data_IF_673239031146
#
_entry.id   IF_673239031146
#
_cell.length_a   1.000
_cell.length_b   1.000
_cell.length_c   1.000
_cell.angle_alpha   90.00
_cell.angle_beta   90.00
_cell.angle_gamma   90.00
#
_symmetry.space_group_name_H-M   'P 1'
#
loop_
_entity.id
_entity.type
_entity.pdbx_description
1 polymer ?
#
# COMPACT_ATOMS: atom_id res chain seq x y z
N UNK A 1 -9.57 16.30 -121.17
CA UNK A 1 -10.10 15.27 -121.28
C UNK A 1 -11.07 15.07 -119.62
N UNK A 2 -12.43 15.24 -119.78
CA UNK A 2 -13.08 15.26 -118.76
C UNK A 2 -13.61 14.00 -118.87
N UNK A 3 -13.93 12.97 -117.81
CA UNK A 3 -14.74 12.84 -116.98
C UNK A 3 -14.46 12.80 -115.49
N UNK A 4 -15.21 12.42 -114.46
CA UNK A 4 -16.45 13.23 -113.66
C UNK A 4 -16.77 12.69 -112.71
N UNK A 5 -17.53 12.40 -111.51
CA UNK A 5 -17.86 11.65 -110.18
C UNK A 5 -16.73 10.86 -109.78
N UNK A 6 -16.69 10.92 -108.14
CA UNK A 6 -17.55 10.95 -106.75
C UNK A 6 -18.49 9.70 -106.62
N UNK A 7 -18.34 8.53 -105.33
CA UNK A 7 -18.20 9.30 -103.83
C UNK A 7 -16.95 8.41 -103.23
N UNK A 8 -17.00 7.94 -102.36
CA UNK A 8 -18.09 7.97 -100.64
C UNK A 8 -16.63 7.73 -99.83
N UNK A 9 -17.37 8.27 -98.67
CA UNK A 9 -16.57 8.35 -97.45
C UNK A 9 -16.50 6.58 -96.71
N UNK A 10 -14.99 6.24 -96.13
CA UNK A 10 -14.48 5.65 -95.16
C UNK A 10 -13.40 5.55 -93.96
N UNK A 11 -13.57 6.05 -92.95
CA UNK A 11 -12.08 6.25 -92.11
C UNK A 11 -12.17 5.64 -90.65
N UNK A 12 -11.28 4.48 -90.84
CA UNK A 12 -11.29 3.89 -89.72
C UNK A 12 -10.08 4.07 -89.10
N UNK A 13 -9.81 5.28 -87.99
CA UNK A 13 -8.70 5.57 -87.28
C UNK A 13 -8.37 4.11 -86.37
N UNK A 14 -7.25 3.76 -86.42
CA UNK A 14 -6.32 2.93 -85.40
C UNK A 14 -6.38 3.66 -83.83
N UNK A 15 -6.44 2.20 -82.74
CA UNK A 15 -6.29 2.98 -81.51
C UNK A 15 -4.89 3.54 -80.99
N UNK A 16 -4.64 4.11 -80.71
CA UNK A 16 -3.11 4.85 -80.49
C UNK A 16 -3.63 3.78 -78.21
N UNK A 17 -3.00 3.12 -77.89
CA UNK A 17 -3.05 2.88 -76.68
C UNK A 17 -2.31 3.54 -75.80
N UNK A 18 -2.46 4.79 -75.59
CA UNK A 18 -1.78 5.49 -74.31
C UNK A 18 -1.84 4.72 -72.80
N UNK A 19 -0.90 4.27 -72.92
CA UNK A 19 -0.35 4.15 -71.47
C UNK A 19 -0.44 5.17 -70.08
N UNK A 20 -1.80 5.63 -70.06
CA UNK A 20 -1.71 6.70 -69.03
C UNK A 20 -1.46 6.29 -67.58
N UNK A 21 -0.29 6.18 -67.04
CA UNK A 21 0.16 6.23 -65.51
C UNK A 21 -0.93 7.44 -64.58
N UNK A 22 -2.13 7.23 -64.20
CA UNK A 22 -2.85 7.58 -63.49
C UNK A 22 -2.76 7.80 -62.04
N UNK A 23 -1.56 8.58 -62.02
CA UNK A 23 -0.73 8.89 -60.59
C UNK A 23 -2.36 9.26 -59.41
N UNK A 24 -3.12 8.32 -58.99
CA UNK A 24 -3.87 9.05 -58.00
C UNK A 24 -3.45 9.53 -56.97
N UNK A 25 -3.23 10.56 -56.99
CA UNK A 25 -3.20 11.98 -55.97
C UNK A 25 -4.69 11.77 -55.27
N UNK A 26 -4.53 10.92 -54.11
CA UNK A 26 -5.56 11.30 -53.07
C UNK A 26 -5.94 12.09 -52.35
N UNK A 27 -6.84 13.00 -52.55
CA UNK A 27 -7.18 14.32 -51.86
C UNK A 27 -6.79 14.43 -50.40
N UNK A 28 -5.80 15.23 -49.45
CA UNK A 28 -6.21 15.24 -48.29
C UNK A 28 -7.36 15.27 -47.81
N UNK A 29 -7.82 13.89 -47.57
CA UNK A 29 -9.23 13.74 -46.49
C UNK A 29 -8.81 13.94 -45.37
N UNK A 30 -9.32 15.58 -44.58
CA UNK A 30 -9.32 16.34 -43.33
C UNK A 30 -9.98 15.24 -42.22
N UNK A 31 -9.12 13.83 -42.08
CA UNK A 31 -9.31 13.69 -40.95
C UNK A 31 -8.67 14.37 -39.53
N UNK A 32 -9.71 14.38 -38.31
CA UNK A 32 -9.12 15.30 -37.36
C UNK A 32 -9.61 14.29 -35.64
N UNK A 33 -8.79 14.00 -34.92
CA UNK A 33 -9.09 13.47 -33.40
C UNK A 33 -8.30 13.99 -32.89
N UNK A 34 -8.44 13.79 -31.29
CA UNK A 34 -7.56 13.73 -30.00
C UNK A 34 -7.98 13.06 -29.28
N UNK A 35 -7.10 12.82 -28.28
CA UNK A 35 -7.65 12.05 -26.91
C UNK A 35 -7.59 13.19 -25.78
N UNK A 36 -9.14 13.44 -25.93
CA UNK A 36 -9.98 13.95 -24.77
C UNK A 36 -9.89 13.70 -23.26
N UNK A 37 -9.27 12.52 -23.09
CA UNK A 37 -9.22 12.03 -21.60
C UNK A 37 -8.58 10.42 -21.44
N UNK A 38 -7.44 10.27 -20.57
CA UNK A 38 -6.79 11.30 -20.00
C UNK A 38 -6.13 12.73 -21.25
N UNK A 39 -5.84 13.75 -20.63
CA UNK A 39 -5.42 14.95 -22.14
C UNK A 39 -4.45 14.52 -22.35
N UNK A 40 -4.34 14.73 -23.74
CA UNK A 40 -2.98 14.50 -24.77
C UNK A 40 -2.31 15.69 -24.22
N UNK A 41 -1.31 15.73 -24.77
CA UNK A 41 -0.48 17.51 -24.82
C UNK A 41 -0.89 18.35 -25.58
N UNK A 42 -1.70 18.32 -26.73
CA UNK A 42 -2.78 19.18 -27.38
C UNK A 42 -3.93 19.61 -26.48
N UNK A 43 -4.35 18.19 -26.28
CA UNK A 43 -5.59 18.51 -25.57
C UNK A 43 -5.59 19.59 -23.91
N UNK A 44 -4.41 19.01 -23.48
CA UNK A 44 -4.25 20.41 -22.47
C UNK A 44 -3.59 21.37 -22.58
N UNK A 45 -2.97 21.63 -23.60
CA UNK A 45 -2.80 23.41 -24.55
C UNK A 45 -4.10 23.95 -24.56
N UNK A 46 -5.12 23.17 -25.36
CA UNK A 46 -6.45 23.75 -25.41
C UNK A 46 -7.48 23.88 -24.20
N UNK A 47 -7.01 23.04 -23.35
CA UNK A 47 -7.44 23.74 -21.72
C UNK A 47 -7.11 24.57 -20.72
N UNK A 48 -5.99 25.22 -21.44
CA UNK A 48 -4.84 26.14 -20.50
C UNK A 48 -3.97 25.53 -19.20
N UNK A 49 -3.79 24.09 -19.35
CA UNK A 49 -3.39 23.29 -18.77
C UNK A 49 -1.92 23.32 -18.80
N UNK A 50 -1.31 23.48 -20.09
CA UNK A 50 -0.51 23.38 -20.55
C UNK A 50 -0.14 25.03 -21.24
N UNK A 51 1.20 25.58 -21.16
CA UNK A 51 1.01 26.88 -21.56
C UNK A 51 2.70 27.01 -23.02
N UNK A 52 2.43 28.12 -23.26
CA UNK A 52 3.56 28.30 -24.25
C UNK A 52 3.49 26.92 -25.49
N UNK A 53 2.24 26.48 -25.81
CA UNK A 53 1.77 25.93 -27.03
C UNK A 53 1.97 25.94 -28.33
N UNK A 54 2.10 27.50 -29.05
CA UNK A 54 1.59 27.99 -30.15
C UNK A 54 0.48 27.74 -30.47
N UNK A 55 0.08 27.69 -31.76
CA UNK A 55 -1.20 27.41 -32.41
C UNK A 55 -1.87 26.29 -32.18
N UNK A 56 -1.37 24.92 -31.78
CA UNK A 56 -1.95 24.01 -31.16
C UNK A 56 -3.34 23.98 -30.63
N UNK A 57 -2.97 25.47 -29.96
CA UNK A 57 -4.48 25.48 -28.84
C UNK A 57 -5.86 25.50 -29.73
N UNK A 58 -5.81 26.06 -30.47
CA UNK A 58 -6.85 26.02 -31.02
C UNK A 58 -7.54 24.98 -32.44
N UNK A 59 -6.03 24.01 -32.44
CA UNK A 59 -6.82 22.96 -33.05
C UNK A 59 -5.92 21.68 -33.08
N UNK A 60 -6.23 20.82 -31.40
CA UNK A 60 -5.46 19.85 -31.07
C UNK A 60 -5.91 18.37 -31.67
N UNK A 61 -6.91 18.43 -32.66
CA UNK A 61 -6.97 17.42 -33.51
C UNK A 61 -6.58 17.47 -34.56
N UNK A 62 -5.48 18.37 -35.08
CA UNK A 62 -4.66 18.78 -36.56
C UNK A 62 -3.02 17.72 -36.35
N UNK A 63 -3.25 17.04 -35.31
CA UNK A 63 -1.28 16.66 -35.17
C UNK A 63 -1.45 15.09 -36.76
N UNK A 64 -1.58 15.49 -37.55
CA UNK A 64 -1.41 14.61 -38.66
C UNK A 64 -0.19 13.88 -39.50
N UNK A 65 0.33 13.28 -39.52
CA UNK A 65 1.46 12.69 -40.90
C UNK A 65 1.45 10.97 -40.83
N UNK A 66 1.96 10.52 -41.82
CA UNK A 66 2.50 9.33 -42.81
C UNK A 66 2.17 8.19 -41.43
N UNK A 67 1.70 7.61 -41.54
CA UNK A 67 1.30 6.43 -41.25
C UNK A 67 2.40 5.25 -40.81
N UNK A 68 2.43 4.13 -39.74
CA UNK A 68 2.96 3.09 -40.30
C UNK A 68 4.14 2.82 -39.16
N UNK A 69 4.17 4.01 -37.89
CA UNK A 69 4.89 4.01 -36.95
C UNK A 69 4.68 2.23 -36.23
N UNK A 70 6.13 2.16 -35.34
CA UNK A 70 7.42 3.08 -35.65
C UNK A 70 8.26 2.40 -36.81
N UNK A 71 8.24 1.88 -38.08
CA UNK A 71 8.77 1.62 -38.86
C UNK A 71 8.66 2.92 -39.97
N UNK A 72 7.58 3.88 -39.99
CA UNK A 72 7.69 4.89 -41.08
C UNK A 72 7.35 6.10 -39.94
N UNK A 73 6.29 7.00 -40.34
CA UNK A 73 5.44 8.02 -39.08
C UNK A 73 7.15 9.22 -38.63
N UNK A 74 6.50 10.06 -38.03
CA UNK A 74 7.35 10.93 -37.81
C UNK A 74 8.55 11.31 -36.87
N UNK A 75 9.44 11.70 -37.57
CA UNK A 75 10.93 11.97 -37.18
C UNK A 75 11.41 11.50 -35.59
N UNK A 76 12.48 10.56 -34.85
CA UNK A 76 12.91 10.83 -33.86
C UNK A 76 12.90 12.61 -33.23
N UNK A 77 12.33 12.85 -32.09
CA UNK A 77 12.35 14.67 -31.71
C UNK A 77 11.25 14.80 -32.38
N UNK A 78 10.32 14.69 -33.03
CA UNK A 78 9.38 15.26 -33.94
C UNK A 78 8.09 14.54 -33.74
N UNK A 79 7.82 13.41 -32.86
CA UNK A 79 6.94 12.56 -32.48
C UNK A 79 5.68 13.46 -32.13
N UNK A 80 5.95 14.43 -30.76
CA UNK A 80 4.81 14.61 -30.46
C UNK A 80 4.32 16.19 -31.17
N UNK A 81 5.16 16.61 -32.45
CA UNK A 81 4.19 17.66 -33.18
C UNK A 81 3.90 16.70 -34.37
N UNK A 82 4.03 15.72 -34.63
CA UNK A 82 3.34 14.89 -35.53
C UNK A 82 4.52 15.42 -36.76
N UNK A 83 5.68 15.95 -36.83
CA UNK A 83 6.70 16.70 -37.30
C UNK A 83 6.02 17.53 -38.14
N UNK A 84 4.88 17.99 -37.78
CA UNK A 84 4.20 19.63 -38.41
C UNK A 84 5.01 21.36 -37.67
N UNK A 85 4.76 22.03 -38.13
CA UNK A 85 5.02 23.38 -37.81
C UNK A 85 4.58 23.72 -36.11
N UNK A 86 3.68 22.72 -35.23
CA UNK A 86 3.61 22.92 -33.60
C UNK A 86 4.82 22.27 -33.34
N UNK A 87 5.86 22.90 -33.42
CA UNK A 87 7.41 22.58 -32.88
C UNK A 87 7.53 22.63 -31.41
N UNK A 88 6.62 23.37 -30.48
CA UNK A 88 6.29 23.56 -29.62
C UNK A 88 6.23 22.43 -28.32
N UNK A 89 5.33 21.42 -29.37
CA UNK A 89 5.27 19.81 -28.22
C UNK A 89 6.19 19.21 -28.59
N UNK A 90 7.53 19.21 -29.42
CA UNK A 90 8.34 18.49 -29.13
C UNK A 90 9.92 18.91 -28.01
N UNK A 91 9.64 19.99 -27.37
CA UNK A 91 9.67 20.33 -26.12
C UNK A 91 9.87 19.18 -25.45
N UNK A 92 10.59 18.94 -24.52
CA UNK A 92 10.66 17.97 -23.34
C UNK A 92 12.11 18.07 -22.45
N UNK A 93 11.16 18.23 -20.99
CA UNK A 93 12.08 17.95 -19.84
C UNK A 93 11.19 17.44 -18.96
N UNK A 94 10.88 17.37 -17.30
CA UNK A 94 10.45 16.81 -16.91
C UNK A 94 9.58 17.92 -16.08
N UNK A 95 9.73 19.34 -15.67
CA UNK A 95 8.58 20.30 -15.72
C UNK A 95 7.80 21.11 -16.57
N UNK A 96 8.20 20.56 -18.11
CA UNK A 96 7.54 21.08 -19.19
C UNK A 96 6.06 20.68 -19.04
N UNK A 97 5.67 20.25 -19.36
CA UNK A 97 4.12 19.46 -19.14
C UNK A 97 3.24 19.18 -18.08
N UNK A 98 1.77 19.61 -18.19
CA UNK A 98 1.19 19.09 -17.38
C UNK A 98 1.32 17.20 -17.00
N UNK A 99 0.53 16.65 -16.48
CA UNK A 99 0.75 15.70 -16.48
C UNK A 99 -0.49 15.02 -15.65
N UNK A 100 -1.10 13.69 -16.09
CA UNK A 100 -2.97 13.56 -15.88
C UNK A 100 -2.13 12.28 -14.75
N UNK A 101 -2.56 12.53 -13.72
CA UNK A 101 -2.46 11.01 -12.34
C UNK A 101 -3.31 10.20 -13.06
N UNK A 102 -2.65 8.55 -13.24
CA UNK A 102 -3.09 7.41 -13.29
C UNK A 102 -2.39 6.77 -12.84
N UNK A 103 -2.76 5.11 -12.21
CA UNK A 103 -2.37 3.96 -11.78
C UNK A 103 -1.73 3.28 -12.80
N UNK A 104 -0.75 2.12 -12.30
CA UNK A 104 -0.90 0.75 -13.25
C UNK A 104 -1.88 0.24 -13.46
N UNK A 105 -2.35 -0.66 -14.47
CA UNK A 105 -3.34 -1.63 -14.81
C UNK A 105 -3.96 -0.51 -15.74
N UNK A 106 -5.41 -1.43 -15.92
CA UNK A 106 -6.27 -1.12 -16.72
C UNK A 106 -6.31 0.94 -16.83
N UNK A 107 -6.87 1.20 -17.72
CA UNK A 107 -6.39 2.92 -18.14
C UNK A 107 -7.61 3.13 -19.35
N UNK A 108 -8.93 3.68 -19.06
CA UNK A 108 -9.45 4.38 -20.43
C UNK A 108 -8.88 5.49 -20.98
N UNK A 109 -8.84 5.29 -22.37
CA UNK A 109 -8.24 6.92 -23.16
C UNK A 109 -9.71 6.89 -24.18
N UNK A 110 -10.22 8.06 -24.02
CA UNK A 110 -11.25 8.86 -24.74
C UNK A 110 -11.16 9.18 -25.98
N UNK A 111 -10.91 9.32 -27.30
CA UNK A 111 -10.81 10.18 -28.37
C UNK A 111 -12.25 11.19 -28.62
N UNK A 112 -11.47 12.48 -28.79
CA UNK A 112 -12.72 13.58 -29.82
C UNK A 112 -12.76 13.36 -30.95
N UNK A 113 -13.39 13.30 -31.97
CA UNK A 113 -13.27 13.32 -33.61
C UNK A 113 -13.86 14.46 -34.19
N UNK A 114 -13.52 15.84 -34.45
CA UNK A 114 -14.18 16.42 -35.03
C UNK A 114 -14.80 16.32 -36.90
N UNK A 115 -14.26 14.84 -37.45
CA UNK A 115 -14.57 14.57 -38.59
C UNK A 115 -14.50 13.09 -38.54
N UNK A 116 -15.52 12.35 -39.01
CA UNK A 116 -15.77 10.66 -38.86
C UNK A 116 -14.91 10.32 -39.93
N UNK A 117 -14.53 9.24 -40.19
CA UNK A 117 -13.20 8.62 -40.83
C UNK A 117 -13.09 7.37 -41.01
N UNK A 118 -12.95 6.50 -41.59
CA UNK A 118 -12.93 5.17 -41.88
C UNK A 118 -11.33 4.89 -40.99
N UNK A 119 -11.22 3.85 -40.06
CA UNK A 119 -10.41 3.90 -39.13
C UNK A 119 -9.91 2.09 -39.56
N UNK A 120 -8.66 1.79 -39.44
CA UNK A 120 -7.85 0.61 -39.56
C UNK A 120 -7.45 -0.09 -38.28
N UNK A 121 -6.92 1.16 -37.22
CA UNK A 121 -6.22 0.56 -35.59
C UNK A 121 -5.82 1.90 -35.16
N UNK A 122 -6.16 1.18 -33.68
CA UNK A 122 -5.69 2.29 -32.65
C UNK A 122 -4.43 1.76 -32.53
N UNK A 123 -2.99 2.17 -32.40
CA UNK A 123 -2.00 1.86 -31.37
C UNK A 123 -1.78 2.03 -30.73
N UNK A 124 -1.01 2.10 -29.45
CA UNK A 124 -1.10 2.71 -27.72
C UNK A 124 0.78 2.59 -27.58
N UNK A 125 1.59 3.14 -27.57
CA UNK A 125 3.01 2.82 -27.22
C UNK A 125 2.81 3.34 -25.59
N UNK A 126 4.08 3.34 -24.74
CA UNK A 126 4.36 3.75 -23.58
C UNK A 126 5.98 3.98 -23.02
N UNK A 127 6.48 5.26 -23.21
CA UNK A 127 7.78 5.20 -22.95
C UNK A 127 8.04 4.42 -21.61
N UNK A 128 9.26 3.42 -21.77
CA UNK A 128 10.08 2.29 -20.83
C UNK A 128 10.44 2.79 -19.38
N UNK A 129 10.69 1.95 -18.59
CA UNK A 129 11.29 3.18 -17.51
C UNK A 129 12.21 3.53 -17.19
N UNK A 130 13.09 3.14 -17.91
CA UNK A 130 14.43 3.74 -18.25
C UNK A 130 14.70 4.77 -19.08
N UNK A 131 13.48 5.45 -19.97
CA UNK A 131 13.44 6.85 -20.55
C UNK A 131 14.02 7.81 -19.94
N UNK A 132 14.71 8.55 -20.62
CA UNK A 132 15.40 10.03 -20.56
C UNK A 132 13.80 11.08 -20.35
N UNK A 133 13.29 11.70 -19.44
CA UNK A 133 12.31 12.67 -19.60
C UNK A 133 12.72 14.09 -19.57
N UNK A 134 13.97 13.94 -19.88
CA UNK A 134 15.16 15.67 -20.37
C UNK A 134 15.05 15.43 -21.99
N UNK A 135 15.36 14.35 -22.67
CA UNK A 135 15.55 14.41 -23.85
C UNK A 135 14.40 14.45 -24.91
N UNK A 136 14.46 14.93 -26.36
CA UNK A 136 13.16 14.60 -27.25
C UNK A 136 12.73 13.01 -27.36
N UNK A 137 11.85 13.03 -27.69
CA UNK A 137 10.96 11.90 -27.35
C UNK A 137 11.12 11.21 -29.17
N UNK A 138 11.86 9.70 -28.67
CA UNK A 138 12.91 8.87 -29.87
C UNK A 138 11.69 7.72 -29.85
N UNK A 139 11.88 6.62 -30.73
CA UNK A 139 11.81 5.28 -30.85
C UNK A 139 11.90 4.66 -29.85
N UNK A 140 13.22 4.70 -29.95
CA UNK A 140 13.94 3.88 -28.72
C UNK A 140 13.58 4.33 -27.40
N UNK A 141 13.00 4.85 -26.64
CA UNK A 141 11.93 5.09 -25.26
C UNK A 141 10.81 4.70 -25.27
N UNK A 142 10.21 4.08 -26.65
CA UNK A 142 8.91 3.58 -26.11
C UNK A 142 8.99 2.14 -26.92
N UNK A 143 7.65 1.61 -26.38
CA UNK A 143 7.22 0.22 -26.33
C UNK A 143 5.89 -0.01 -26.72
N UNK A 144 5.28 -0.63 -27.43
CA UNK A 144 3.90 -0.85 -27.79
C UNK A 144 2.76 -1.48 -26.51
N UNK A 145 2.02 -1.31 -26.14
CA UNK A 145 1.64 -1.78 -25.10
C UNK A 145 0.09 -2.51 -25.38
N UNK A 146 -0.22 -2.09 -26.58
CA UNK A 146 -1.30 -2.57 -27.13
C UNK A 146 -2.20 -1.76 -28.58
N UNK A 147 -2.83 -2.64 -29.08
CA UNK A 147 -3.23 -2.18 -30.46
C UNK A 147 -5.22 -2.56 -30.48
N UNK A 148 -5.53 -1.42 -30.75
CA UNK A 148 -6.99 -2.13 -30.64
C UNK A 148 -7.09 -2.14 -32.27
N UNK A 149 -7.92 -3.38 -33.15
CA UNK A 149 -7.79 -3.12 -34.43
C UNK A 149 -9.67 -2.83 -34.55
N UNK A 150 -9.71 -2.18 -36.03
CA UNK A 150 -11.60 -1.71 -35.97
C UNK A 150 -11.43 -2.46 -37.93
N UNK A 151 -12.93 -2.62 -38.24
CA UNK A 151 -12.75 -2.76 -39.56
C UNK A 151 -13.03 -2.13 -40.57
N UNK A 152 -12.30 -0.99 -40.36
CA UNK A 152 -12.24 -0.10 -42.05
C UNK A 152 -13.28 0.29 -41.98
N UNK A 153 -14.67 0.44 -41.25
CA UNK A 153 -15.44 1.43 -41.16
C UNK A 153 -15.16 2.77 -40.81
N UNK A 154 -16.32 3.70 -40.83
CA UNK A 154 -15.67 4.87 -40.43
C UNK A 154 -16.52 5.34 -38.15
N UNK A 155 -15.05 5.77 -37.71
CA UNK A 155 -14.80 6.15 -36.00
C UNK A 155 -15.95 6.97 -36.21
N UNK A 156 -17.41 6.75 -36.01
CA UNK A 156 -18.38 7.80 -36.07
C UNK A 156 -18.88 7.89 -34.52
N UNK A 157 -18.80 6.76 -33.31
CA UNK A 157 -18.73 6.80 -31.92
C UNK A 157 -17.59 7.55 -31.49
N UNK A 158 -17.17 8.17 -30.33
CA UNK A 158 -16.29 8.65 -29.44
C UNK A 158 -15.73 7.47 -28.81
N UNK A 159 -14.98 6.50 -29.24
CA UNK A 159 -14.45 5.64 -28.80
C UNK A 159 -14.11 5.37 -27.07
N UNK A 160 -14.15 4.86 -26.00
CA UNK A 160 -13.24 4.41 -25.28
C UNK A 160 -12.66 3.11 -25.30
N UNK A 161 -11.45 2.96 -25.39
CA UNK A 161 -10.30 2.01 -25.63
C UNK A 161 -9.95 1.95 -23.79
N UNK A 162 -10.33 0.85 -23.14
CA UNK A 162 -9.28 0.22 -22.29
C UNK A 162 -7.98 -0.14 -22.76
N UNK A 163 -6.95 0.20 -21.97
CA UNK A 163 -5.43 -0.22 -22.36
C UNK A 163 -4.76 -0.61 -20.70
N UNK A 164 -4.11 -1.19 -20.94
CA UNK A 164 -3.16 -1.93 -19.64
C UNK A 164 -1.79 -1.17 -19.68
N UNK A 165 -1.80 -0.10 -18.65
CA UNK A 165 -0.69 0.49 -18.03
C UNK A 165 0.53 -0.62 -17.30
N UNK A 166 1.54 -1.12 -17.76
CA UNK A 166 2.80 -1.73 -17.14
C UNK A 166 2.75 -1.43 -15.86
N UNK A 167 2.93 -2.51 -15.52
CA UNK A 167 2.99 -2.48 -13.42
C UNK A 167 4.38 -2.06 -13.16
N UNK A 168 5.64 -1.98 -14.29
CA UNK A 168 6.93 -1.56 -14.11
C UNK A 168 7.24 -0.28 -14.67
N UNK A 169 5.85 0.81 -14.09
CA UNK A 169 5.77 2.14 -14.69
C UNK A 169 5.66 3.05 -12.92
N UNK A 170 6.34 4.18 -13.18
CA UNK A 170 6.70 4.60 -11.52
C UNK A 170 6.84 6.24 -12.14
N UNK A 171 6.33 7.14 -11.85
CA UNK A 171 6.46 8.57 -11.66
C UNK A 171 6.48 9.31 -13.74
N UNK A 172 6.84 10.08 -13.62
CA UNK A 172 6.57 10.73 -15.02
C UNK A 172 6.74 9.89 -16.23
N UNK A 173 5.92 9.68 -17.53
CA UNK A 173 5.74 8.86 -18.82
C UNK A 173 5.05 9.36 -19.23
N UNK A 174 5.56 9.11 -20.88
CA UNK A 174 4.54 9.34 -22.09
C UNK A 174 3.93 8.24 -22.44
N UNK A 175 2.45 8.12 -22.47
CA UNK A 175 1.58 7.37 -23.35
C UNK A 175 1.68 8.01 -25.02
N UNK A 176 2.13 7.32 -25.98
CA UNK A 176 1.64 7.68 -27.74
C UNK A 176 0.61 6.99 -28.37
N UNK A 177 -0.74 7.29 -28.38
CA UNK A 177 -1.64 7.18 -28.94
C UNK A 177 -2.02 7.30 -30.96
N UNK A 178 -1.87 6.65 -31.28
CA UNK A 178 -1.76 6.29 -32.99
C UNK A 178 -2.93 5.93 -33.26
N UNK A 179 -3.48 6.81 -33.92
CA UNK A 179 -4.91 6.11 -34.91
C UNK A 179 -4.49 6.31 -36.72
N UNK A 180 -4.35 4.79 -37.00
CA UNK A 180 -4.44 4.78 -38.23
C UNK A 180 -5.34 4.99 -39.44
N UNK A 181 -5.47 5.84 -39.83
CA UNK A 181 -6.69 6.20 -40.82
C UNK A 181 -6.56 5.20 -41.79
N UNK A 182 -7.55 4.50 -42.64
CA UNK A 182 -7.74 3.52 -43.36
C UNK A 182 -7.96 3.74 -44.70
N UNK A 183 -8.45 4.53 -45.27
CA UNK A 183 -8.29 5.69 -46.80
C UNK A 183 -7.69 6.56 -47.16
N UNK A 184 -6.60 6.91 -45.81
CA UNK A 184 -5.60 7.99 -46.32
C UNK A 184 -3.99 6.94 -46.03
N UNK A 185 -3.08 8.02 -46.48
CA UNK A 185 -1.90 7.17 -46.07
C UNK A 185 -1.28 7.81 -44.57
N UNK A 186 -2.54 8.44 -43.91
CA UNK A 186 -1.68 8.85 -42.59
C UNK A 186 -2.46 8.42 -41.33
N UNK A 187 -2.14 8.96 -40.39
CA UNK A 187 -2.28 8.88 -39.11
C UNK A 187 -1.68 9.58 -37.73
N UNK A 188 -2.88 10.07 -37.08
CA UNK A 188 -3.23 10.61 -35.74
C UNK A 188 -1.90 10.21 -35.09
N UNK A 189 -1.32 11.42 -34.18
CA UNK A 189 -0.46 11.15 -32.97
C UNK A 189 -0.72 11.94 -32.13
N UNK A 190 -1.36 11.46 -30.69
CA UNK A 190 -1.20 11.85 -29.65
C UNK A 190 -0.53 11.74 -28.69
N UNK A 191 0.32 12.78 -28.21
CA UNK A 191 1.59 12.34 -27.16
C UNK A 191 0.59 12.35 -25.68
N UNK A 192 0.70 11.77 -24.63
CA UNK A 192 -0.04 12.05 -23.31
C UNK A 192 0.86 11.72 -22.20
N UNK A 193 1.05 12.99 -21.57
CA UNK A 193 1.89 13.75 -20.29
C UNK A 193 0.84 12.77 -19.20
N UNK A 194 1.87 11.68 -18.33
CA UNK A 194 1.04 11.07 -17.26
C UNK A 194 1.96 10.56 -15.91
N UNK A 195 1.55 10.98 -15.00
CA UNK A 195 2.78 10.66 -13.59
C UNK A 195 1.82 9.80 -12.84
N UNK A 196 2.74 8.41 -13.61
CA UNK A 196 1.92 7.16 -12.95
C UNK A 196 2.70 7.00 -11.43
N UNK A 197 1.33 6.52 -10.44
CA UNK A 197 1.41 5.82 -9.43
C UNK A 197 1.40 4.33 -8.97
N UNK A 198 2.30 3.70 -8.93
CA UNK A 198 2.22 2.11 -8.70
C UNK A 198 1.25 1.99 -7.25
N UNK A 199 0.51 1.07 -7.83
CA UNK A 199 -0.59 1.30 -7.18
C UNK A 199 -2.00 0.82 -7.20
N UNK A 200 -2.80 1.27 -8.36
CA UNK A 200 -3.03 0.98 -9.65
C UNK A 200 -3.30 -0.29 -9.13
N UNK A 201 -3.05 -1.09 -9.57
CA UNK A 201 -3.20 -2.32 -9.66
C UNK A 201 -3.11 -3.57 -8.51
N UNK A 202 -3.74 -2.63 -6.89
CA UNK A 202 -3.65 -3.69 -6.62
C UNK A 202 -5.37 -4.25 -6.04
N UNK A 203 -5.45 -5.43 -6.90
CA UNK A 203 -7.20 -6.40 -6.60
C UNK A 203 -6.99 -7.03 -5.60
N UNK A 204 -6.20 -7.15 -4.99
CA UNK A 204 -6.84 -7.68 -3.41
C UNK A 204 -7.41 -6.92 -2.49
N UNK A 205 -8.78 -7.26 -2.08
CA UNK A 205 -9.40 -6.35 -1.27
C UNK A 205 -8.48 -6.75 0.09
N UNK A 206 -8.27 -5.82 1.14
CA UNK A 206 -7.81 -6.00 2.58
C UNK A 206 -8.92 -7.19 3.31
N UNK A 207 -8.13 -8.00 4.06
CA UNK A 207 -8.60 -9.24 4.97
C UNK A 207 -9.73 -8.58 5.75
N UNK A 208 -11.01 -8.74 6.07
CA UNK A 208 -11.36 -8.37 7.18
C UNK A 208 -11.68 -7.87 8.21
N UNK A 209 -11.28 -7.19 8.98
CA UNK A 209 -10.77 -6.56 10.17
C UNK A 209 -11.58 -7.75 11.32
N UNK A 210 -10.69 -7.95 12.43
CA UNK A 210 -11.06 -9.18 13.40
C UNK A 210 -12.49 -8.43 13.80
N UNK A 211 -12.28 -9.29 15.13
CA UNK A 211 -13.63 -8.88 16.03
C UNK A 211 -14.26 -7.35 16.39
N UNK A 212 -14.71 -6.94 16.47
CA UNK A 212 -15.23 -5.52 16.81
C UNK A 212 -15.58 -5.76 18.13
N UNK A 213 -14.90 -5.09 19.48
CA UNK A 213 -15.40 -5.06 20.64
C UNK A 213 -15.66 -3.36 21.02
N UNK A 214 -16.70 -3.43 21.94
CA UNK A 214 -16.61 -2.22 22.62
C UNK A 214 -16.34 -2.13 24.23
N UNK A 215 -15.33 -0.63 24.32
CA UNK A 215 -14.87 -0.88 25.87
C UNK A 215 -15.17 0.26 27.07
N UNK A 216 -16.51 1.45 25.99
CA UNK A 216 -16.99 2.43 26.51
C UNK A 216 -18.51 2.65 26.57
N UNK A 217 -19.79 2.93 26.91
CA UNK A 217 -20.94 2.93 26.77
C UNK A 217 -21.55 3.68 27.65
N UNK A 218 -22.74 4.77 26.98
CA UNK A 218 -23.04 6.00 28.03
C UNK A 218 -24.64 5.62 27.52
N UNK A 219 -25.38 6.19 27.54
CA UNK A 219 -26.82 7.04 26.85
C UNK A 219 -26.34 7.38 25.96
N UNK A 220 -25.63 7.93 24.94
CA UNK A 220 -25.03 8.80 24.13
C UNK A 220 -23.99 8.05 23.50
N UNK A 221 -23.22 7.52 23.64
CA UNK A 221 -21.44 7.12 22.96
C UNK A 221 -21.72 5.77 23.39
N UNK A 222 -20.62 5.27 21.97
CA UNK A 222 -20.05 3.76 22.48
C UNK A 222 -18.84 3.90 21.77
N UNK A 223 -17.56 3.75 22.62
CA UNK A 223 -16.54 3.32 22.34
C UNK A 223 -16.45 1.77 21.51
N UNK A 224 -15.38 2.00 20.09
CA UNK A 224 -15.44 0.77 19.44
C UNK A 224 -13.83 0.52 19.27
N UNK A 225 -13.46 -0.83 19.14
CA UNK A 225 -11.87 -1.53 18.90
C UNK A 225 -12.14 -2.53 18.07
N UNK A 226 -11.17 -2.83 17.39
CA UNK A 226 -11.12 -3.97 16.65
C UNK A 226 -9.43 -4.49 15.77
N UNK A 227 -9.23 -5.83 15.92
CA UNK A 227 -8.17 -6.46 15.31
C UNK A 227 -7.67 -5.61 13.88
N UNK A 228 -6.60 -5.13 13.58
CA UNK A 228 -6.14 -4.51 12.31
C UNK A 228 -6.65 -5.72 11.09
N UNK A 229 -6.83 -5.39 10.27
CA UNK A 229 -6.71 -5.59 9.06
C UNK A 229 -5.64 -6.15 8.30
N UNK A 230 -5.11 -6.67 7.09
CA UNK A 230 -3.69 -7.46 6.56
C UNK A 230 -3.90 -7.28 5.34
N UNK A 231 -3.13 -6.61 4.25
CA UNK A 231 -3.38 -6.09 3.41
C UNK A 231 -1.85 -6.29 2.30
N UNK A 232 -1.94 -6.80 1.08
CA UNK A 232 -0.80 -7.09 0.34
C UNK A 232 0.11 -5.98 0.37
N UNK A 233 -0.53 -4.34 0.17
CA UNK A 233 0.67 -3.41 -0.20
C UNK A 233 -0.37 -2.81 1.35
N UNK A 234 -1.12 -2.21 1.65
CA UNK A 234 -1.53 -1.81 3.16
C UNK A 234 -2.84 -1.09 3.22
N UNK A 235 -3.78 -1.43 4.30
CA UNK A 235 -4.83 -0.40 4.52
C UNK A 235 -4.17 0.80 5.59
N UNK A 236 -5.03 1.79 4.40
CA UNK A 236 -5.09 3.06 5.01
C UNK A 236 -6.07 3.40 5.51
N UNK A 237 -7.39 2.77 6.31
CA UNK A 237 -8.32 2.81 7.11
C UNK A 237 -8.93 2.12 7.08
N UNK A 238 -10.05 2.74 8.22
CA UNK A 238 -11.48 1.79 8.28
C UNK A 238 -12.58 2.39 7.79
N UNK A 239 -13.71 1.60 7.47
CA UNK A 239 -14.86 2.25 7.54
C UNK A 239 -15.93 1.77 8.23
N UNK A 240 -16.83 2.22 9.21
CA UNK A 240 -17.47 1.97 10.41
C UNK A 240 -19.05 2.47 10.20
N UNK A 241 -19.21 1.23 10.19
CA UNK A 241 -21.23 0.94 9.74
C UNK A 241 -22.14 0.37 11.35
N UNK A 242 -23.20 1.78 11.41
CA UNK A 242 -24.16 1.55 12.71
C UNK A 242 -25.50 0.74 11.80
N UNK A 243 -25.89 -0.12 11.97
CA UNK A 243 -27.30 -0.46 11.34
C UNK A 243 -26.96 -0.85 10.02
N UNK A 244 -25.88 -0.97 9.34
CA UNK A 244 -25.56 -1.53 7.79
C UNK A 244 -25.25 0.15 7.08
N UNK A 245 -25.76 1.30 7.71
CA UNK A 245 -25.27 2.61 7.31
C UNK A 245 -23.73 3.40 7.41
N UNK A 246 -22.88 3.68 6.98
CA UNK A 246 -22.13 4.09 7.26
C UNK A 246 -22.25 5.52 8.15
N UNK A 247 -21.23 6.00 9.26
CA UNK A 247 -21.35 6.43 10.21
C UNK A 247 -19.78 7.53 9.99
N UNK A 248 -18.68 7.01 9.80
CA UNK A 248 -17.58 7.85 9.47
C UNK A 248 -16.41 6.51 8.94
N UNK A 249 -15.25 7.27 8.74
CA UNK A 249 -13.96 6.66 9.49
C UNK A 249 -13.03 6.71 9.88
N UNK A 250 -11.89 5.79 10.33
CA UNK A 250 -10.87 6.25 10.97
C UNK A 250 -9.15 5.68 10.40
N UNK A 251 -8.82 6.01 10.22
CA UNK A 251 -7.21 5.76 10.13
C UNK A 251 -6.44 4.69 11.27
N UNK A 252 -7.19 4.17 12.45
CA UNK A 252 -6.76 3.49 13.61
C UNK A 252 -7.74 2.58 13.67
N UNK A 253 -7.48 1.35 14.46
CA UNK A 253 -8.01 0.50 15.10
C UNK A 253 -9.44 0.79 16.10
N UNK A 254 -9.66 1.96 16.11
CA UNK A 254 -10.55 2.68 16.63
C UNK A 254 -11.45 3.89 16.28
N UNK A 255 -12.80 4.13 17.02
CA UNK A 255 -13.95 4.59 16.60
C UNK A 255 -14.69 5.20 17.85
N UNK A 256 -14.97 6.48 18.41
CA UNK A 256 -16.19 6.80 19.04
C UNK A 256 -17.30 6.93 18.34
N UNK A 257 -18.27 6.30 18.57
CA UNK A 257 -19.42 6.63 18.08
C UNK A 257 -20.40 7.71 18.93
N UNK A 258 -21.03 8.95 18.58
CA UNK A 258 -21.78 9.76 19.73
C UNK A 258 -23.09 10.21 19.00
N UNK A 259 -23.72 10.82 19.44
CA UNK A 259 -25.34 11.35 19.78
C UNK A 259 -26.38 10.00 19.18
N UNK A 260 -25.87 8.84 19.92
CA UNK A 260 -26.57 7.94 19.81
C UNK A 260 -27.99 8.18 20.45
N UNK A 261 -29.29 7.47 20.74
CA UNK A 261 -30.04 7.71 21.65
C UNK A 261 -30.24 6.26 22.99
N UNK A 262 -30.22 7.16 23.97
CA UNK A 262 -30.42 6.03 25.19
C UNK A 262 -31.75 4.42 25.51
N UNK A 263 -30.96 3.71 26.24
CA UNK A 263 -31.17 2.54 26.02
C UNK A 263 -31.49 1.82 24.76
N UNK A 264 -31.08 1.75 23.73
CA UNK A 264 -31.46 1.49 22.43
C UNK A 264 -30.10 0.22 21.46
N UNK A 265 -30.41 -0.90 21.17
CA UNK A 265 -29.37 -1.60 20.52
C UNK A 265 -29.05 -1.06 19.70
N UNK A 266 -27.99 -0.94 18.87
CA UNK A 266 -27.21 -1.08 17.73
C UNK A 266 -26.05 -1.78 17.39
N UNK A 267 -26.13 -2.22 15.83
CA UNK A 267 -25.29 -3.44 15.64
C UNK A 267 -24.02 -2.66 14.78
N UNK A 268 -23.36 -2.92 15.01
CA UNK A 268 -21.99 -2.13 14.53
C UNK A 268 -21.01 -3.30 13.77
N UNK A 269 -20.44 -3.00 12.45
CA UNK A 269 -19.27 -3.40 11.38
C UNK A 269 -18.49 -2.52 11.12
N UNK A 270 -17.60 -2.89 10.68
CA UNK A 270 -16.44 -2.01 9.82
C UNK A 270 -15.59 -3.13 9.30
N UNK A 271 -15.51 -2.00 7.66
CA UNK A 271 -14.60 -2.54 7.14
C UNK A 271 -13.12 -2.24 7.24
N UNK A 272 -12.18 -2.65 6.30
CA UNK A 272 -11.26 -2.02 6.28
C UNK A 272 -10.77 -1.85 4.45
N UNK A 273 -10.00 -0.92 4.48
CA UNK A 273 -10.11 0.25 3.05
C UNK A 273 -8.25 0.22 2.76
N UNK A 274 -7.81 -0.07 1.32
CA UNK A 274 -6.47 0.32 0.98
C UNK A 274 -6.24 1.80 0.69
N UNK A 275 -4.77 1.74 0.04
CA UNK A 275 -4.22 2.62 -1.03
C UNK A 275 -5.32 2.78 -2.49
N UNK A 276 -5.41 1.97 -3.04
CA UNK A 276 -6.17 1.69 -4.31
C UNK A 276 -7.47 1.70 -4.50
N UNK A 277 -8.25 1.19 -3.22
CA UNK A 277 -9.66 2.44 -3.22
C UNK A 277 -10.62 0.48 -3.06
N UNK A 278 -9.77 -0.44 -2.55
CA UNK A 278 -10.37 -1.94 -2.74
C UNK A 278 -10.89 -1.76 -1.28
N UNK A 279 -12.24 -2.44 -1.09
CA UNK A 279 -12.90 -2.42 0.76
C UNK A 279 -12.97 -4.12 0.93
N UNK A 280 -12.79 -4.61 1.86
CA UNK A 280 -12.69 -5.60 2.71
C UNK A 280 -13.85 -5.87 2.73
N UNK A 281 -14.76 -7.43 3.18
CA UNK A 281 -15.66 -7.90 3.86
C UNK A 281 -16.15 -7.05 4.98
N UNK A 282 -16.93 -7.12 5.70
CA UNK A 282 -17.44 -6.61 6.35
C UNK A 282 -17.17 -7.55 8.00
N UNK A 283 -16.43 -6.78 9.12
CA UNK A 283 -15.96 -7.67 10.28
C UNK A 283 -17.24 -8.35 10.62
N UNK A 284 -16.97 -9.39 11.89
CA UNK A 284 -17.97 -9.79 12.28
C UNK A 284 -18.94 -8.86 13.33
N UNK A 285 -20.23 -9.06 13.30
CA UNK A 285 -20.86 -7.67 14.16
C UNK A 285 -20.86 -8.02 15.60
N UNK A 286 -21.01 -6.46 16.32
CA UNK A 286 -21.61 -6.85 17.73
C UNK A 286 -22.71 -5.58 17.82
N UNK A 287 -23.29 -6.31 18.55
CA UNK A 287 -24.67 -5.24 19.21
C UNK A 287 -24.05 -4.87 20.65
N UNK A 288 -24.45 -3.83 20.79
CA UNK A 288 -24.33 -2.69 21.96
C UNK A 288 -25.37 -2.14 22.27
N UNK A 289 -25.97 -2.33 23.77
CA UNK A 289 -27.59 -1.49 24.01
C UNK A 289 -26.86 -0.49 25.03
N UNK A 290 -27.08 1.05 23.95
CA UNK A 290 -26.80 2.48 24.84
C UNK A 290 -27.29 2.19 26.72
N UNK A 291 -26.66 2.87 27.40
CA UNK A 291 -26.83 2.94 28.97
C UNK A 291 -28.89 3.41 29.09
N UNK A 292 -29.29 3.19 29.53
CA UNK A 292 -30.84 4.07 29.54
C UNK A 292 -30.64 5.58 29.92
N UNK A 293 -31.51 6.64 29.63
CA UNK A 293 -31.28 7.93 29.73
C UNK A 293 -31.65 8.21 31.07
N UNK A 294 -30.56 9.09 31.70
CA UNK A 294 -30.61 9.28 33.22
C UNK A 294 -29.98 8.08 34.13
N UNK A 295 -29.50 7.11 33.74
CA UNK A 295 -28.37 6.61 34.51
C UNK A 295 -27.14 7.26 34.88
N UNK A 296 -27.22 7.45 36.33
CA UNK A 296 -26.20 8.33 36.73
C UNK A 296 -24.86 7.94 36.39
N UNK A 297 -23.42 8.42 36.32
CA UNK A 297 -22.24 7.78 36.24
C UNK A 297 -22.09 6.46 37.64
N UNK A 298 -21.37 5.78 37.38
CA UNK A 298 -21.30 4.44 38.28
C UNK A 298 -20.00 5.50 38.78
N UNK A 299 -20.63 5.48 40.18
CA UNK A 299 -19.72 6.32 41.31
C UNK A 299 -19.73 5.55 42.19
N UNK A 300 -19.84 4.08 42.36
CA UNK A 300 -19.87 2.83 42.94
C UNK A 300 -18.25 2.58 42.76
N UNK A 301 -17.17 2.17 43.86
CA UNK A 301 -15.78 1.68 43.32
C UNK A 301 -15.79 0.19 43.80
N UNK A 302 -15.21 -0.70 42.53
CA UNK A 302 -14.80 -2.24 43.01
C UNK A 302 -14.43 -2.77 44.20
N UNK A 303 -14.91 -3.27 45.02
CA UNK A 303 -14.01 -4.21 45.95
C UNK A 303 -12.96 -4.33 46.31
N UNK A 304 -11.66 -3.83 47.38
CA UNK A 304 -10.44 -4.22 47.77
C UNK A 304 -10.02 -5.57 47.20
N UNK A 305 -9.09 -5.44 46.02
CA UNK A 305 -8.56 -7.38 45.62
C UNK A 305 -8.60 -8.03 46.88
N UNK A 306 -8.37 -8.99 47.09
CA UNK A 306 -8.43 -10.11 48.76
C UNK A 306 -7.30 -11.39 48.04
N UNK A 307 -6.61 -11.85 49.15
CA UNK A 307 -5.73 -12.77 49.26
C UNK A 307 -4.42 -12.75 47.93
N UNK A 308 -3.82 -11.40 48.20
CA UNK A 308 -2.71 -11.28 47.61
C UNK A 308 -1.70 -12.15 47.85
N UNK A 309 -1.07 -12.77 47.38
CA UNK A 309 -0.11 -13.86 47.86
C UNK A 309 1.09 -14.45 46.73
N UNK A 310 2.36 -14.50 46.95
CA UNK A 310 3.18 -15.24 46.06
C UNK A 310 3.36 -16.38 45.75
N UNK A 311 3.28 -16.70 44.13
CA UNK A 311 3.12 -18.30 43.73
C UNK A 311 4.66 -18.94 43.41
N UNK A 312 5.87 -17.96 44.08
CA UNK A 312 6.95 -17.98 43.71
C UNK A 312 7.78 -16.81 43.68
N UNK A 313 9.15 -16.94 44.35
CA UNK A 313 10.41 -16.16 44.47
C UNK A 313 11.00 -16.66 43.66
N UNK A 314 12.01 -15.94 42.61
CA UNK A 314 13.55 -16.29 42.27
C UNK A 314 14.44 -15.10 43.27
N UNK A 315 16.25 -15.34 42.46
CA UNK A 315 16.86 -14.54 42.81
C UNK A 315 16.17 -12.83 42.03
N UNK A 316 15.61 -12.73 41.04
CA UNK A 316 15.29 -12.08 40.53
C UNK A 316 13.72 -11.28 40.13
N UNK A 317 12.57 -12.28 40.16
CA UNK A 317 11.58 -12.40 40.14
C UNK A 317 10.60 -12.56 41.65
N UNK A 318 9.61 -12.20 41.57
CA UNK A 318 8.06 -12.44 41.91
C UNK A 318 7.12 -12.80 41.44
N UNK A 319 6.57 -13.88 41.89
CA UNK A 319 5.31 -13.98 40.83
C UNK A 319 3.91 -14.09 41.58
N UNK A 320 3.01 -12.68 41.27
CA UNK A 320 2.21 -12.38 42.44
C UNK A 320 0.57 -13.30 41.55
N UNK A 321 0.16 -13.38 43.01
CA UNK A 321 -1.59 -14.14 42.54
C UNK A 321 -2.49 -13.20 43.59
N UNK A 322 -3.63 -12.69 43.05
CA UNK A 322 -5.09 -12.18 44.07
C UNK A 322 -6.06 -13.19 43.46
N UNK A 323 -7.21 -12.57 44.41
CA UNK A 323 -8.48 -12.91 43.77
C UNK A 323 -9.45 -11.90 43.35
N UNK A 324 -10.31 -12.10 42.41
CA UNK A 324 -11.09 -11.24 41.60
C UNK A 324 -11.62 -10.18 42.64
N UNK A 325 -11.78 -8.64 42.49
CA UNK A 325 -12.57 -7.69 42.76
C UNK A 325 -14.20 -8.10 41.98
N UNK A 326 -15.03 -7.15 43.37
CA UNK A 326 -16.35 -7.54 42.83
C UNK A 326 -16.91 -6.32 42.70
N UNK A 327 -17.81 -5.84 41.60
CA UNK A 327 -18.38 -4.53 41.60
C UNK A 327 -19.84 -4.26 40.92
N UNK A 328 -20.67 -3.53 40.59
CA UNK A 328 -21.73 -3.51 40.66
C UNK A 328 -22.52 -3.15 39.07
N UNK A 329 -21.18 -2.67 37.93
CA UNK A 329 -21.21 -2.94 36.77
C UNK A 329 -19.97 -3.81 36.31
N UNK A 330 -18.68 -3.90 36.62
CA UNK A 330 -17.57 -4.64 36.53
C UNK A 330 -16.09 -3.87 36.83
N UNK A 331 -15.52 -4.67 36.84
CA UNK A 331 -13.78 -4.62 37.53
C UNK A 331 -13.23 -4.46 35.68
N UNK A 332 -12.81 -3.44 35.57
CA UNK A 332 -11.72 -3.06 33.91
C UNK A 332 -10.31 -3.88 34.21
N UNK A 333 -9.62 -3.44 35.13
CA UNK A 333 -8.63 -4.03 35.54
C UNK A 333 -7.48 -3.93 36.91
N UNK A 334 -6.68 -4.16 37.41
CA UNK A 334 -5.75 -4.41 38.14
C UNK A 334 -4.97 -3.42 38.30
N UNK A 335 -4.40 -2.28 39.04
CA UNK A 335 -3.04 -1.45 39.12
C UNK A 335 -1.96 -2.37 40.57
N UNK A 336 -1.18 -2.59 39.95
CA UNK A 336 0.35 -3.62 40.85
C UNK A 336 0.86 -2.39 41.21
N UNK A 337 1.20 -2.37 42.64
CA UNK A 337 1.82 -1.37 43.59
C UNK A 337 3.07 -1.91 43.76
N UNK A 338 4.34 -1.70 43.66
CA UNK A 338 5.23 -2.05 44.57
C UNK A 338 5.93 -0.76 45.28
N UNK A 339 6.22 -0.86 46.88
CA UNK A 339 6.90 0.03 47.60
C UNK A 339 6.40 1.44 47.53
N UNK A 340 4.90 0.93 47.30
CA UNK A 340 3.96 2.54 47.25
C UNK A 340 3.64 2.84 45.33
N UNK A 341 4.30 2.58 44.90
CA UNK A 341 4.68 3.21 43.37
C UNK A 341 3.58 2.26 42.65
N UNK A 342 2.53 2.72 41.40
CA UNK A 342 2.60 1.66 40.40
C UNK A 342 3.41 1.38 39.09
N UNK A 343 3.53 -0.05 39.09
CA UNK A 343 4.45 -0.74 38.10
C UNK A 343 4.07 -1.47 37.39
N UNK A 344 2.65 -1.96 37.40
CA UNK A 344 1.97 -3.10 35.86
C UNK A 344 0.46 -2.12 36.03
N UNK A 345 -0.31 -2.40 35.06
CA UNK A 345 -1.71 -2.64 35.19
C UNK A 345 -2.20 -3.81 34.32
N UNK A 346 -2.73 -4.45 34.94
CA UNK A 346 -3.21 -5.94 33.87
C UNK A 346 -4.93 -6.00 34.58
N UNK A 347 -5.67 -6.36 33.45
CA UNK A 347 -6.89 -7.77 33.69
C UNK A 347 -7.04 -8.45 34.35
N UNK A 348 -6.15 -9.27 34.14
CA UNK A 348 -5.57 -10.42 35.23
C UNK A 348 -5.81 -10.28 36.52
N UNK A 349 -5.61 -11.27 37.07
CA UNK A 349 -5.44 -11.33 38.55
C UNK A 349 -4.40 -12.36 39.06
N UNK A 350 -3.30 -12.11 38.23
CA UNK A 350 -2.25 -12.55 38.31
C UNK A 350 -0.68 -11.46 37.68
N UNK A 351 0.39 -11.25 38.62
CA UNK A 351 1.05 -10.90 37.52
C UNK A 351 2.67 -11.16 37.86
N UNK A 352 3.76 -11.54 37.32
CA UNK A 352 5.18 -11.74 37.68
C UNK A 352 5.95 -10.24 36.95
N UNK A 353 6.74 -10.06 38.51
CA UNK A 353 7.48 -8.60 38.78
C UNK A 353 8.77 -9.24 38.16
N UNK A 354 9.57 -8.38 37.51
CA UNK A 354 11.03 -9.64 37.31
C UNK A 354 11.94 -8.26 37.08
N UNK A 355 13.03 -8.52 37.13
CA UNK A 355 14.44 -7.89 37.44
C UNK A 355 14.56 -7.03 38.67
N UNK A 356 14.42 -7.85 39.26
CA UNK A 356 14.16 -7.69 41.21
C UNK A 356 15.98 -8.10 41.33
N UNK A 357 16.16 -7.32 42.58
CA UNK A 357 16.99 -7.65 43.25
C UNK A 357 17.26 -8.48 43.52
N UNK A 358 18.67 -9.34 43.87
CA UNK A 358 18.68 -10.36 44.95
C UNK A 358 18.81 -10.34 46.35
N UNK A 359 18.02 -11.32 47.48
CA UNK A 359 17.78 -10.82 49.07
C UNK A 359 17.08 -9.71 49.22
N UNK A 360 16.31 -8.75 48.55
CA UNK A 360 15.41 -7.77 48.59
C UNK A 360 14.25 -8.16 49.09
N UNK A 361 13.77 -7.42 50.12
CA UNK A 361 12.51 -7.23 50.19
C UNK A 361 11.87 -5.50 49.52
N UNK A 362 10.17 -6.58 49.31
CA UNK A 362 9.44 -5.79 48.49
C UNK A 362 8.17 -5.80 48.98
N UNK A 363 7.56 -4.96 48.81
CA UNK A 363 6.15 -4.88 49.82
C UNK A 363 5.10 -4.56 48.45
N UNK A 364 4.07 -5.29 48.33
CA UNK A 364 3.06 -5.32 47.11
C UNK A 364 1.55 -5.16 47.77
N UNK A 365 0.91 -3.97 46.94
CA UNK A 365 -0.63 -4.03 46.77
C UNK A 365 -1.57 -3.80 45.59
N UNK A 366 -2.45 -4.23 45.46
CA UNK A 366 -3.49 -4.44 44.35
C UNK A 366 -4.77 -3.62 44.39
N UNK A 367 -4.82 -2.64 43.44
CA UNK A 367 -5.98 -1.48 43.18
C UNK A 367 -6.54 -2.19 42.14
N UNK A 368 -8.06 -1.74 42.26
CA UNK A 368 -9.07 -2.89 41.16
C UNK A 368 -9.40 -1.31 40.70
N UNK A 369 -9.86 -1.01 39.33
CA UNK A 369 -10.65 -0.18 38.91
C UNK A 369 -11.69 -0.64 37.56
N UNK A 370 -12.47 0.28 37.86
CA UNK A 370 -13.47 -0.12 37.37
C UNK A 370 -13.88 0.32 35.69
N UNK A 371 -14.83 0.28 34.77
CA UNK A 371 -15.23 1.18 33.81
C UNK A 371 -15.01 3.09 33.41
N UNK A 372 -15.72 3.21 34.75
CA UNK A 372 -15.96 4.72 35.02
C UNK A 372 -14.78 5.17 35.87
N UNK A 373 -14.14 4.45 36.32
CA UNK A 373 -12.85 5.08 37.05
C UNK A 373 -12.74 5.39 38.30
N UNK A 374 -13.86 4.54 39.20
CA UNK A 374 -13.77 4.64 40.62
C UNK A 374 -12.61 3.19 40.96
N UNK A 375 -11.66 3.67 42.15
CA UNK A 375 -10.75 3.01 42.40
C UNK A 375 -11.08 2.34 43.73
N UNK A 376 -10.45 1.25 43.72
CA UNK A 376 -11.20 0.01 45.43
C UNK A 376 -10.31 0.80 46.04
N UNK A 377 -10.17 0.77 47.35
CA UNK A 377 -9.17 0.49 48.47
C UNK A 377 -8.49 -0.60 48.13
N UNK A 378 -6.60 -0.37 48.53
CA UNK A 378 -5.71 -1.55 48.25
C UNK A 378 -5.96 -2.49 48.89
N UNK A 379 -5.50 -3.85 48.38
CA UNK A 379 -5.45 -4.66 48.92
C UNK A 379 -4.39 -5.24 50.28
N UNK A 380 -4.52 -6.32 51.00
CA UNK A 380 -3.72 -6.35 52.19
C UNK A 380 -2.52 -6.31 51.48
N UNK A 381 -1.77 -5.64 51.81
CA UNK A 381 -0.05 -6.11 51.65
C UNK A 381 0.60 -7.10 52.03
N UNK A 382 1.39 -7.39 50.43
CA UNK A 382 2.38 -8.84 50.84
C UNK A 382 3.48 -8.19 50.69
N UNK A 383 4.73 -8.63 51.87
CA UNK A 383 5.73 -8.46 51.75
C UNK A 383 6.86 -9.36 51.45
N UNK A 384 7.42 -10.06 49.94
CA UNK A 384 8.02 -11.00 50.08
C UNK A 384 10.00 -10.39 49.98
N UNK A 385 10.67 -11.80 50.32
CA UNK A 385 12.02 -11.19 49.70
C UNK A 385 11.93 -12.05 48.08
N UNK A 386 12.90 -11.69 47.67
CA UNK A 386 13.55 -12.76 46.69
C UNK A 386 14.69 -13.48 47.06
N UNK A 387 14.89 -14.71 46.26
CA UNK A 387 16.05 -15.79 47.14
C UNK A 387 17.18 -14.87 47.09
N UNK A 388 17.77 -14.89 48.36
CA UNK A 388 19.65 -14.47 48.40
C UNK A 388 20.07 -14.75 46.96
N UNK A 389 20.91 -14.29 46.52
CA UNK A 389 21.81 -14.44 45.32
C UNK A 389 22.45 -15.81 45.99
N UNK A 390 22.65 -17.14 45.09
CA UNK A 390 23.63 -18.00 45.78
C UNK A 390 24.88 -18.07 46.48
N UNK A 391 25.03 -17.87 47.35
CA UNK A 391 26.35 -17.13 48.24
C UNK A 391 27.50 -18.76 47.94
N UNK A 392 28.11 -18.23 47.37
CA UNK A 392 29.23 -19.50 46.75
C UNK A 392 30.63 -19.39 48.10
N UNK A 393 29.72 -20.37 49.14
CA UNK A 393 30.29 -20.53 50.37
C UNK A 393 31.35 -22.04 49.73
N UNK A 394 32.88 -21.62 49.30
CA UNK A 394 33.92 -22.89 48.80
C UNK A 394 33.89 -23.55 49.91
N UNK A 395 33.82 -24.83 49.96
CA UNK A 395 34.16 -25.90 50.94
C UNK A 395 34.50 -26.96 49.55
N UNK A 396 35.97 -26.97 49.19
CA UNK A 396 36.27 -28.05 48.26
C UNK A 396 37.32 -27.89 47.71
N UNK A 397 38.56 -27.58 47.98
CA UNK A 397 39.86 -27.92 47.11
C UNK A 397 40.15 -26.64 46.53
N UNK A 398 41.49 -26.38 46.88
CA UNK A 398 42.15 -25.58 46.07
C UNK A 398 42.45 -25.94 44.64
N UNK A 399 42.02 -24.92 43.79
CA UNK A 399 42.77 -25.41 41.97
C UNK A 399 43.08 -23.46 41.60
N UNK A 400 43.95 -23.08 41.42
CA UNK A 400 44.36 -22.28 40.99
C UNK A 400 44.81 -23.00 39.68
N UNK A 401 43.60 -22.99 38.78
CA UNK A 401 43.92 -23.39 37.82
C UNK A 401 43.62 -22.44 36.64
N UNK A 402 45.12 -22.36 35.71
CA UNK A 402 45.05 -21.48 34.48
C UNK A 402 43.96 -22.20 33.97
N UNK A 403 43.50 -21.19 32.98
CA UNK A 403 41.95 -21.47 31.70
C UNK A 403 42.48 -22.03 30.94
N UNK A 404 42.21 -23.16 30.51
CA UNK A 404 43.02 -24.05 29.43
C UNK A 404 42.09 -23.72 28.15
N UNK A 405 42.64 -24.01 27.12
CA UNK A 405 42.00 -23.89 25.72
C UNK A 405 40.75 -24.00 25.97
N UNK A 406 39.73 -23.78 25.63
CA UNK A 406 38.40 -24.29 25.38
C UNK A 406 38.06 -25.91 24.00
N UNK A 407 38.32 -26.67 23.66
CA UNK A 407 37.89 -27.83 23.13
C UNK A 407 36.42 -28.06 22.62
N UNK A 408 35.55 -28.10 21.52
CA UNK A 408 34.21 -28.32 21.60
C UNK A 408 33.71 -30.21 21.71
N UNK A 409 34.89 -31.07 21.79
CA UNK A 409 35.23 -32.34 22.33
C UNK A 409 35.39 -32.47 23.86
N UNK A 410 35.27 -31.26 24.83
CA UNK A 410 36.01 -31.22 26.18
C UNK A 410 35.09 -31.83 27.05
N UNK A 411 34.91 -32.78 28.10
CA UNK A 411 34.28 -32.63 29.46
C UNK A 411 34.62 -31.17 30.53
N UNK A 412 33.47 -30.87 30.84
CA UNK A 412 33.32 -29.86 31.72
C UNK A 412 32.55 -29.97 32.63
N UNK A 413 32.89 -29.36 34.20
CA UNK A 413 31.85 -29.37 35.35
C UNK A 413 32.17 -27.75 35.61
N UNK A 414 30.95 -28.19 36.54
CA UNK A 414 30.91 -26.12 37.07
C UNK A 414 31.80 -26.34 37.42
N UNK A 415 31.99 -24.73 37.42
CA UNK A 415 32.92 -23.77 37.74
C UNK A 415 34.69 -23.95 36.85
N UNK A 416 34.66 -25.03 35.93
CA UNK A 416 35.64 -25.16 35.07
C UNK A 416 36.22 -23.91 34.21
N UNK A 417 37.27 -23.02 34.36
CA UNK A 417 37.63 -21.76 33.66
C UNK A 417 38.49 -22.19 32.00
N UNK A 418 37.72 -22.13 31.03
CA UNK A 418 38.14 -22.07 29.16
C UNK A 418 38.38 -20.66 29.05
N UNK A 419 39.55 -20.65 28.28
CA UNK A 419 40.05 -19.67 26.96
C UNK A 419 38.97 -19.94 25.58
N UNK A 420 38.58 -19.01 24.77
CA UNK A 420 38.01 -18.80 23.41
C UNK A 420 38.36 -17.65 23.19
N UNK A 421 38.75 -17.47 21.85
CA UNK A 421 38.77 -15.82 21.34
C UNK A 421 39.46 -14.56 22.10
N UNK A 422 40.30 -14.78 23.42
CA UNK A 422 41.05 -14.16 24.20
C UNK A 422 40.21 -13.54 25.09
N UNK A 423 38.83 -14.32 25.11
CA UNK A 423 37.91 -14.30 26.62
C UNK A 423 38.17 -15.28 27.23
N UNK A 424 37.88 -15.18 28.67
CA UNK A 424 38.31 -16.34 29.60
C UNK A 424 36.64 -16.69 30.21
N UNK A 425 36.29 -17.67 29.92
CA UNK A 425 34.36 -18.43 30.32
C UNK A 425 34.47 -19.66 31.67
N UNK A 426 33.49 -19.23 32.49
CA UNK A 426 33.43 -20.30 33.46
C UNK A 426 32.52 -21.06 32.98
N UNK A 427 32.32 -22.74 33.34
CA UNK A 427 31.31 -23.13 32.78
C UNK A 427 30.40 -23.25 34.03
N UNK A 428 28.95 -22.78 33.74
CA UNK A 428 27.96 -22.71 34.76
C UNK A 428 27.43 -24.22 34.95
N UNK A 429 27.20 -24.97 33.97
CA UNK A 429 26.20 -26.24 33.81
C UNK A 429 27.29 -27.33 33.17
N UNK A 430 27.51 -28.53 34.02
CA UNK A 430 28.59 -29.51 33.28
C UNK A 430 27.84 -30.08 32.09
N UNK A 431 28.97 -30.32 31.38
CA UNK A 431 28.45 -31.00 30.13
C UNK A 431 29.76 -31.89 29.31
N UNK A 432 29.32 -32.42 28.36
CA UNK A 432 30.18 -33.21 27.62
C UNK A 432 29.93 -32.87 25.76
N UNK A 433 31.04 -31.91 25.52
CA UNK A 433 31.33 -31.53 23.78
C UNK A 433 31.25 -32.94 23.30
N UNK A 434 30.51 -32.58 22.09
CA UNK A 434 30.39 -33.40 21.12
C UNK A 434 31.06 -33.33 19.90
N UNK A 435 31.87 -32.19 19.75
CA UNK A 435 32.43 -31.28 18.56
C UNK A 435 31.65 -30.04 17.76
N UNK A 436 30.30 -29.52 18.36
CA UNK A 436 30.14 -28.17 17.90
C UNK A 436 30.97 -27.30 18.03
N UNK A 437 31.73 -26.29 17.61
CA UNK A 437 32.32 -25.45 18.20
C UNK A 437 31.62 -24.10 18.40
N UNK A 438 30.16 -23.96 18.43
CA UNK A 438 29.10 -22.79 19.13
C UNK A 438 28.79 -23.13 20.47
N UNK A 439 29.24 -24.37 20.88
CA UNK A 439 28.54 -24.38 22.54
C UNK A 439 29.43 -23.48 23.74
N UNK A 440 30.61 -23.17 23.26
CA UNK A 440 31.01 -21.58 24.13
C UNK A 440 30.41 -20.41 24.11
N UNK A 441 29.06 -20.72 23.30
CA UNK A 441 28.77 -19.21 23.12
C UNK A 441 27.66 -19.28 23.90
N UNK A 442 26.87 -20.89 24.28
CA UNK A 442 25.95 -21.25 25.18
C UNK A 442 25.79 -20.58 26.09
N UNK A 443 24.36 -19.17 26.64
CA UNK A 443 24.68 -18.63 27.88
C UNK A 443 24.08 -19.74 29.10
N UNK A 444 23.52 -20.51 29.09
CA UNK A 444 23.45 -21.78 29.66
C UNK A 444 24.38 -22.40 30.13
N UNK A 445 25.32 -22.65 29.52
CA UNK A 445 26.41 -23.58 29.62
C UNK A 445 27.70 -22.39 30.42
N UNK A 446 27.82 -21.78 29.81
CA UNK A 446 29.48 -21.10 30.00
C UNK A 446 28.59 -19.57 30.49
N UNK A 447 29.40 -18.75 31.35
CA UNK A 447 29.40 -17.02 31.89
C UNK A 447 30.74 -16.71 31.55
N UNK A 448 31.20 -15.81 31.02
CA UNK A 448 32.65 -14.54 30.79
C UNK A 448 32.35 -14.18 31.71
N UNK A 449 34.07 -14.35 32.01
CA UNK A 449 34.40 -13.70 33.01
C UNK A 449 35.44 -12.90 33.02
N UNK A 450 36.03 -13.19 32.03
CA UNK A 450 36.99 -11.71 31.60
C UNK A 450 37.20 -11.60 29.61
#
# INVERSE_FOLDING_TARGET
MKPTMVARTAALLSPIVLLGTALALASPVQAHGYVSGPYSRAAACKMGLNTGCGGIVYEPQSLEAPKGFPAAGPADGRIASAGTAFTELDQQSYGRWYKNAIGTGPLTINWTYTAAHRTSQWSYYMTKQSWDPNAPLKRADLELITTVAHDGSAANTRPAHTITVPANRSGYHVILAVWDVADTVNAFYNVIDVNVTPGGGDGSAPTAPGKVLSSGVTASTVDLSWSAASDNVGVTGYTVFRDGVSIGSSATTRYTDRGLAAGRSYLYTVRANDAAGNTSASSTAITVVTAAAGALPDTQAPSAPSGLHSMGESESTVDLMWSPSTDNVGVKNYSVLRDGLVVAQTAATSYTDSGRVAGATYRYEIIATDAAGNASPRSGALTVATKSAATSTGSGSTGSGSASPWSATGRYTVGDLVTNGGGTYRCIQAYQGNGDPNWILAPSLWSRVA
#
